data_IF_648487692121
#
_entry.id   IF_648487692121
#
_cell.length_a   1.000
_cell.length_b   1.000
_cell.length_c   1.000
_cell.angle_alpha   90.00
_cell.angle_beta   90.00
_cell.angle_gamma   90.00
#
_symmetry.space_group_name_H-M   'P 1'
#
loop_
_entity.id
_entity.type
_entity.pdbx_description
1 polymer ?
#
# COMPACT_ATOMS: atom_id res chain seq x y z
N UNK A 1 13.36 -13.24 3.23
CA UNK A 1 13.17 -11.96 2.09
C UNK A 1 12.61 -12.20 1.06
N UNK A 2 11.78 -11.89 0.54
CA UNK A 2 10.30 -12.34 -0.33
C UNK A 2 11.09 -11.36 -1.65
N UNK A 3 11.34 -12.20 -2.58
CA UNK A 3 12.04 -11.16 -3.63
C UNK A 3 10.28 -10.48 -4.68
N UNK A 4 10.70 -9.20 -4.69
CA UNK A 4 9.78 -8.77 -5.54
C UNK A 4 9.32 -8.17 -6.67
N UNK A 5 8.65 -9.88 -7.36
CA UNK A 5 8.42 -10.09 -8.93
C UNK A 5 8.20 -8.46 -9.58
N UNK A 6 9.77 -8.07 -10.10
CA UNK A 6 9.60 -7.43 -11.29
C UNK A 6 8.69 -6.95 -12.39
N UNK A 7 8.12 -8.43 -12.66
CA UNK A 7 7.56 -8.41 -13.91
C UNK A 7 6.20 -7.74 -13.88
N UNK A 8 5.33 -7.65 -13.05
CA UNK A 8 3.82 -7.06 -12.97
C UNK A 8 3.62 -5.39 -13.19
N UNK A 9 4.67 -4.89 -13.46
CA UNK A 9 4.40 -3.08 -13.87
C UNK A 9 6.04 -2.49 -14.37
N UNK A 10 5.41 -3.02 -15.80
CA UNK A 10 6.50 -1.82 -17.08
C UNK A 10 5.47 -1.67 -17.92
N UNK A 11 4.80 -0.49 -17.86
CA UNK A 11 4.45 0.06 -19.38
C UNK A 11 5.35 -0.34 -20.46
N UNK A 12 4.95 -0.91 -21.58
CA UNK A 12 5.98 -0.69 -22.88
C UNK A 12 6.91 0.27 -22.79
N UNK A 13 7.89 0.01 -23.37
CA UNK A 13 8.70 2.07 -23.40
C UNK A 13 7.68 2.63 -24.67
N UNK A 14 7.59 3.68 -24.77
CA UNK A 14 7.00 4.47 -25.81
C UNK A 14 8.02 4.53 -26.96
N UNK A 15 6.95 4.46 -27.97
CA UNK A 15 8.21 4.15 -29.35
C UNK A 15 8.30 5.96 -29.59
N UNK A 16 9.02 5.84 -30.15
CA UNK A 16 9.32 7.11 -30.72
C UNK A 16 8.31 7.71 -31.79
N UNK A 17 7.58 7.13 -32.65
CA UNK A 17 6.69 7.59 -33.50
C UNK A 17 5.53 8.34 -32.08
N UNK A 18 4.98 7.28 -30.78
CA UNK A 18 4.18 7.64 -29.95
C UNK A 18 4.80 9.36 -28.95
N UNK A 19 6.43 9.43 -28.71
CA UNK A 19 6.86 10.39 -28.29
C UNK A 19 7.13 11.58 -29.24
N UNK A 20 7.11 11.24 -30.74
CA UNK A 20 6.87 12.64 -31.98
C UNK A 20 5.61 12.77 -31.56
N UNK A 21 4.23 12.44 -31.46
CA UNK A 21 3.01 12.68 -31.27
C UNK A 21 2.19 13.05 -29.76
N UNK A 22 3.13 13.20 -28.69
CA UNK A 22 3.34 13.70 -27.47
C UNK A 22 3.32 15.44 -27.40
N UNK A 23 4.78 15.20 -27.98
CA UNK A 23 5.58 16.32 -27.66
C UNK A 23 5.38 17.39 -29.22
N UNK A 24 4.48 17.09 -29.80
CA UNK A 24 3.51 18.03 -31.02
C UNK A 24 2.45 18.16 -30.60
N UNK A 25 1.35 17.52 -29.75
CA UNK A 25 0.72 17.69 -28.71
C UNK A 25 0.87 18.41 -27.41
N UNK A 26 1.73 18.66 -26.76
CA UNK A 26 2.25 19.88 -25.79
C UNK A 26 2.66 21.01 -26.65
N UNK A 27 3.18 20.86 -27.87
CA UNK A 27 3.81 22.27 -28.30
C UNK A 27 2.31 22.90 -29.19
N UNK A 28 1.39 22.33 -29.04
CA UNK A 28 0.07 23.03 -30.19
C UNK A 28 -1.33 23.20 -28.78
N UNK A 29 -0.43 22.76 -27.49
CA UNK A 29 -1.63 23.15 -27.03
C UNK A 29 -1.61 24.64 -25.93
N UNK A 30 -2.67 25.49 -26.57
CA UNK A 30 -2.40 26.85 -25.81
C UNK A 30 -2.66 26.81 -24.39
N UNK A 31 -3.42 26.42 -23.87
CA UNK A 31 -3.34 25.93 -22.25
C UNK A 31 -2.27 25.53 -21.73
N UNK A 32 -1.09 24.99 -22.36
CA UNK A 32 0.23 24.55 -21.80
C UNK A 32 1.53 25.32 -22.21
N UNK A 33 0.74 26.50 -22.69
CA UNK A 33 2.25 27.36 -22.95
C UNK A 33 2.71 27.89 -21.69
N UNK A 34 4.44 27.46 -22.07
CA UNK A 34 5.56 27.62 -21.14
C UNK A 34 5.67 28.93 -20.67
N UNK A 35 5.37 29.35 -19.35
CA UNK A 35 5.98 30.34 -18.84
C UNK A 35 6.83 31.24 -18.75
N UNK A 36 6.85 32.26 -18.85
CA UNK A 36 7.56 33.62 -19.05
C UNK A 36 8.18 33.85 -17.36
N UNK A 37 9.27 34.18 -17.59
CA UNK A 37 10.14 34.46 -16.41
C UNK A 37 9.53 35.31 -15.51
N UNK A 38 8.85 36.44 -15.73
CA UNK A 38 7.88 37.56 -14.89
C UNK A 38 6.49 36.47 -14.33
N UNK A 39 5.85 35.49 -15.39
CA UNK A 39 5.01 34.50 -14.31
C UNK A 39 5.61 33.87 -13.74
N UNK A 40 6.53 33.08 -13.87
CA UNK A 40 7.22 32.86 -12.88
C UNK A 40 7.28 33.18 -11.35
N UNK A 41 8.05 34.34 -11.33
CA UNK A 41 8.37 35.11 -10.36
C UNK A 41 7.01 35.31 -9.42
N UNK A 42 5.86 35.19 -10.07
CA UNK A 42 4.42 35.59 -9.34
C UNK A 42 4.42 34.27 -9.08
N UNK A 43 4.68 33.28 -8.90
CA UNK A 43 4.18 31.91 -8.32
C UNK A 43 4.08 32.20 -7.11
N UNK A 44 3.24 31.44 -5.83
CA UNK A 44 3.34 31.36 -4.70
C UNK A 44 3.32 30.13 -4.11
N UNK A 45 3.95 29.44 -2.87
CA UNK A 45 3.45 28.47 -2.42
C UNK A 45 1.76 27.86 -2.48
N UNK A 46 2.17 26.78 -2.59
CA UNK A 46 0.46 26.00 -1.97
C UNK A 46 -0.27 26.27 -0.87
N UNK A 47 0.51 26.21 0.31
CA UNK A 47 0.68 26.80 1.71
C UNK A 47 0.11 27.91 1.77
N UNK A 48 0.31 28.68 1.34
CA UNK A 48 -0.23 30.51 1.13
C UNK A 48 -1.23 30.73 0.24
N UNK A 49 -1.87 29.98 -0.69
CA UNK A 49 -2.84 30.33 -1.72
C UNK A 49 -4.13 29.48 -1.24
N UNK A 50 -3.79 28.09 -0.82
CA UNK A 50 -5.02 27.21 -0.54
C UNK A 50 -5.69 27.21 0.99
N UNK A 51 -6.98 27.31 0.80
CA UNK A 51 -7.37 27.14 2.29
C UNK A 51 -7.00 26.07 3.14
N UNK A 52 -6.54 25.98 4.57
CA UNK A 52 -6.24 25.20 4.76
C UNK A 52 -6.66 23.31 5.18
N UNK A 53 -7.57 23.51 4.91
CA UNK A 53 -8.53 22.16 4.90
C UNK A 53 -8.15 21.63 3.35
N UNK A 54 -7.90 22.00 2.32
CA UNK A 54 -7.70 21.83 1.36
C UNK A 54 -6.20 21.50 0.90
N UNK A 55 -5.07 22.59 1.35
CA UNK A 55 -3.67 22.28 1.34
C UNK A 55 -3.85 20.65 2.51
N UNK A 56 -4.30 20.79 3.52
CA UNK A 56 -4.18 19.35 4.32
C UNK A 56 -4.63 18.18 3.95
N UNK A 57 -5.60 18.42 3.00
CA UNK A 57 -6.13 17.18 2.24
C UNK A 57 -5.13 16.26 1.52
N UNK A 58 -4.55 17.52 0.51
CA UNK A 58 -3.61 17.17 -0.84
C UNK A 58 -2.32 16.60 0.38
N UNK A 59 -2.24 17.20 1.20
CA UNK A 59 -0.81 17.17 1.57
C UNK A 59 -0.63 15.69 3.11
N UNK A 60 -1.78 15.47 3.41
CA UNK A 60 -1.84 14.08 4.08
C UNK A 60 -1.65 13.25 3.42
N UNK A 61 -0.57 12.25 3.15
CA UNK A 61 0.07 11.31 2.48
C UNK A 61 -1.79 9.81 3.13
N UNK A 62 -1.81 9.64 2.15
CA UNK A 62 -2.91 8.63 2.22
C UNK A 62 -2.02 7.32 3.66
N UNK A 63 -2.75 7.08 4.38
CA UNK A 63 -2.76 6.13 5.57
C UNK A 63 -1.86 5.20 4.67
N UNK A 64 -0.42 4.02 4.76
CA UNK A 64 -0.03 3.30 4.84
C UNK A 64 -1.64 2.13 4.89
N UNK A 65 -1.73 1.25 4.27
CA UNK A 65 -2.45 0.10 4.26
C UNK A 65 -2.62 -0.56 5.71
N UNK A 66 -1.03 -0.71 6.46
CA UNK A 66 -0.82 -1.38 8.10
C UNK A 66 -2.10 -0.67 9.29
N UNK A 67 -2.93 0.10 8.77
CA UNK A 67 -3.94 0.45 9.65
C UNK A 67 -4.63 -0.79 10.00
N UNK A 68 -4.91 -2.25 8.86
CA UNK A 68 -5.54 -3.28 9.54
C UNK A 68 -4.74 -4.04 10.92
N UNK A 69 -3.29 -3.50 11.17
CA UNK A 69 -2.75 -4.24 12.28
C UNK A 69 -2.40 -5.50 12.04
N UNK A 70 -2.41 -6.41 10.76
CA UNK A 70 -2.02 -7.12 10.34
C UNK A 70 -0.80 -7.14 9.69
N UNK A 71 -0.10 -8.27 10.55
CA UNK A 71 1.85 -8.10 9.69
C UNK A 71 1.29 -9.56 9.49
N UNK A 72 2.04 -9.50 7.71
CA UNK A 72 2.09 -10.50 6.75
C UNK A 72 3.38 -10.98 7.20
N UNK A 73 3.26 -12.99 7.11
CA UNK A 73 4.38 -13.68 7.75
C UNK A 73 4.39 -14.88 6.59
N UNK A 74 5.69 -15.35 6.53
CA UNK A 74 5.79 -16.64 6.19
C UNK A 74 6.31 -17.45 7.38
N UNK A 75 5.19 -18.47 7.17
CA UNK A 75 5.00 -19.85 8.42
C UNK A 75 4.95 -21.35 7.34
N UNK A 76 5.80 -21.77 8.27
CA UNK A 76 5.35 -23.13 8.39
C UNK A 76 4.55 -23.90 8.65
N UNK A 77 3.12 -24.75 8.15
CA UNK A 77 1.96 -25.36 8.51
C UNK A 77 1.85 -26.63 7.69
N UNK A 78 1.50 -27.72 8.66
CA UNK A 78 1.10 -28.62 8.31
C UNK A 78 0.29 -28.71 7.26
N UNK A 79 0.71 -29.44 5.82
CA UNK A 79 -0.21 -29.21 4.89
C UNK A 79 -1.89 -29.86 5.15
N UNK A 80 -1.96 -30.78 5.89
CA UNK A 80 -3.12 -31.33 6.29
C UNK A 80 -4.22 -30.30 7.39
N UNK A 81 -3.41 -29.88 7.90
CA UNK A 81 -3.92 -28.57 9.00
C UNK A 81 -4.31 -27.42 7.57
N UNK A 82 -3.77 -26.96 7.00
CA UNK A 82 -3.91 -26.25 6.12
C UNK A 82 -5.03 -26.04 5.06
N UNK A 83 -4.94 -27.44 4.78
CA UNK A 83 -6.15 -27.88 3.82
C UNK A 83 -7.43 -27.91 4.37
N UNK A 84 -7.59 -28.62 5.88
CA UNK A 84 -9.08 -28.62 6.62
C UNK A 84 -9.18 -27.02 6.89
N UNK A 85 -8.61 -26.29 7.52
CA UNK A 85 -8.70 -24.86 7.17
C UNK A 85 -9.45 -23.92 5.67
N UNK A 86 -9.12 -24.42 4.95
CA UNK A 86 -9.24 -23.70 3.52
C UNK A 86 -10.56 -24.57 2.87
N UNK A 87 -11.08 -25.78 2.99
CA UNK A 87 -11.87 -26.54 3.03
C UNK A 87 -13.46 -26.20 3.49
N UNK A 88 -12.84 -25.07 4.97
CA UNK A 88 -14.18 -24.66 5.91
C UNK A 88 -14.79 -23.68 5.06
N UNK A 89 -14.18 -23.19 4.03
CA UNK A 89 -15.15 -21.99 3.19
C UNK A 89 -14.36 -20.66 3.21
N UNK A 90 -14.94 -19.26 2.74
CA UNK A 90 -14.37 -18.32 3.03
C UNK A 90 -13.83 -17.65 4.53
N UNK A 91 -12.47 -16.80 4.34
CA UNK A 91 -12.61 -16.26 5.76
C UNK A 91 -11.56 -17.44 6.87
N UNK A 92 -11.59 -18.50 5.98
CA UNK A 92 -10.17 -19.77 6.69
C UNK A 92 -9.14 -18.93 7.33
N UNK A 93 -8.64 -17.96 6.87
CA UNK A 93 -7.54 -17.16 7.16
C UNK A 93 -7.56 -16.66 8.88
N UNK A 94 -8.83 -16.05 8.97
CA UNK A 94 -9.31 -15.03 9.92
C UNK A 94 -9.91 -16.36 10.96
N UNK A 95 -10.15 -17.11 11.02
CA UNK A 95 -10.69 -18.85 11.60
C UNK A 95 -8.93 -19.35 12.34
N UNK A 96 -8.43 -19.25 11.37
CA UNK A 96 -6.58 -19.67 11.38
C UNK A 96 -6.44 -18.85 12.96
N UNK A 97 -6.20 -17.51 12.01
CA UNK A 97 -6.00 -16.43 13.16
C UNK A 97 -6.75 -16.27 14.96
N UNK A 98 -7.77 -16.91 14.83
CA UNK A 98 -8.29 -16.86 15.95
C UNK A 98 -7.96 -18.24 16.95
N UNK A 99 -7.55 -19.59 16.12
CA UNK A 99 -6.85 -20.33 16.66
C UNK A 99 -5.56 -20.39 17.62
N UNK A 100 -5.47 -19.27 16.72
CA UNK A 100 -3.61 -18.94 17.00
C UNK A 100 -3.43 -17.87 18.17
N UNK A 101 -4.46 -17.03 18.72
CA UNK A 101 -5.23 -15.90 19.32
C UNK A 101 -5.43 -17.07 21.20
N UNK A 102 -6.54 -17.72 20.86
CA UNK A 102 -6.41 -18.80 21.36
C UNK A 102 -5.93 -19.41 22.07
N UNK A 103 -4.33 -20.24 21.35
CA UNK A 103 -3.43 -21.11 21.96
C UNK A 103 -2.82 -20.54 22.77
N UNK A 104 -2.17 -19.31 22.57
CA UNK A 104 -1.56 -17.76 23.22
C UNK A 104 -2.54 -18.31 24.71
N UNK A 105 -3.86 -18.38 24.88
CA UNK A 105 -4.41 -17.58 26.35
C UNK A 105 -4.24 -19.22 26.77
N UNK A 106 -4.30 -20.39 26.32
CA UNK A 106 -4.52 -21.69 26.73
C UNK A 106 -2.99 -21.83 27.54
N UNK A 107 -1.95 -21.58 26.69
CA UNK A 107 -0.33 -21.49 26.88
C UNK A 107 -0.47 -20.79 28.44
N UNK A 108 -0.33 -19.09 28.20
CA UNK A 108 -0.62 -18.78 29.58
C UNK A 108 -0.91 -19.00 30.99
N UNK A 109 -2.30 -20.01 30.57
CA UNK A 109 -2.53 -20.67 31.94
C UNK A 109 -1.93 -21.76 32.44
N UNK A 110 -1.39 -22.38 31.42
CA UNK A 110 -0.58 -24.07 31.82
C UNK A 110 0.66 -23.15 32.45
N UNK A 111 1.22 -22.53 31.92
CA UNK A 111 2.35 -21.91 32.35
C UNK A 111 2.26 -21.40 33.96
N UNK A 112 1.31 -20.45 34.33
CA UNK A 112 1.34 -19.85 35.54
C UNK A 112 1.06 -21.15 36.36
N UNK A 113 0.11 -22.58 36.27
CA UNK A 113 0.09 -23.55 37.31
C UNK A 113 1.42 -24.15 37.32
N UNK A 114 1.89 -24.28 36.57
CA UNK A 114 3.44 -24.86 37.01
C UNK A 114 4.31 -23.99 37.68
N UNK A 115 4.53 -22.62 37.56
CA UNK A 115 5.12 -21.82 38.34
C UNK A 115 4.42 -21.74 40.12
N UNK A 116 3.40 -21.97 40.33
CA UNK A 116 3.12 -22.06 42.01
C UNK A 116 2.93 -23.56 42.71
N UNK A 117 3.65 -24.65 42.33
CA UNK A 117 3.95 -25.65 42.87
C UNK A 117 5.77 -25.44 43.09
#
# INVERSE_FOLDING_TARGET
>A
MTTRDMTKRRAPPLSDAEEALLQASIANNPDSAELTDAELARLRPARDVLPPAVYAALTQGHPVQDETGRVQLTLNVDPDVLAAYKAGGPDWQARMNQALAEGIARGKRRTRTVKRG
#
